data_IF_446334036487
#
_entry.id   IF_446334036487
#
_cell.length_a   1.000
_cell.length_b   1.000
_cell.length_c   1.000
_cell.angle_alpha   90.00
_cell.angle_beta   90.00
_cell.angle_gamma   90.00
#
_symmetry.space_group_name_H-M   'P 1'
#
loop_
_entity.id
_entity.type
_entity.pdbx_description
1 polymer ?
#
# COMPACT_ATOMS: atom_id res chain seq x y z
N UNK A 1 12.28 5.41 28.52
CA UNK A 1 13.16 6.94 28.53
C UNK A 1 13.22 7.77 29.87
N UNK A 2 12.25 7.06 30.87
CA UNK A 2 12.34 7.38 31.89
C UNK A 2 13.97 7.52 32.96
N UNK A 3 14.41 6.15 32.58
CA UNK A 3 15.69 5.57 33.50
C UNK A 3 16.88 6.71 33.27
N UNK A 4 16.94 7.42 31.83
CA UNK A 4 18.08 8.82 32.27
C UNK A 4 18.07 9.45 32.84
N UNK A 5 16.73 10.06 33.57
CA UNK A 5 16.70 11.18 34.54
C UNK A 5 16.94 10.86 35.94
N UNK A 6 17.36 9.63 36.55
CA UNK A 6 17.93 9.20 37.87
C UNK A 6 19.18 9.82 38.06
N UNK A 7 19.44 10.28 39.06
CA UNK A 7 20.96 10.27 39.89
C UNK A 7 21.57 9.17 39.75
N UNK A 8 22.50 8.72 39.19
CA UNK A 8 22.79 7.08 39.51
C UNK A 8 24.14 7.78 40.74
N UNK A 9 24.16 7.77 42.12
CA UNK A 9 24.51 7.79 42.76
C UNK A 9 26.27 6.57 42.66
N UNK A 10 27.52 7.80 43.16
CA UNK A 10 28.55 6.78 42.39
C UNK A 10 29.00 6.57 44.00
N UNK A 11 29.79 5.24 44.56
CA UNK A 11 30.44 5.10 45.99
C UNK A 11 31.80 4.70 45.34
N UNK A 12 33.29 6.00 45.46
CA UNK A 12 34.44 5.67 45.14
C UNK A 12 35.49 4.72 46.44
N UNK A 13 36.34 4.02 46.60
CA UNK A 13 37.16 3.52 47.47
C UNK A 13 38.37 4.08 46.76
N UNK A 14 39.28 4.80 47.53
CA UNK A 14 40.76 5.25 47.14
C UNK A 14 41.52 5.21 47.92
N UNK A 15 42.69 3.98 48.14
CA UNK A 15 43.47 4.49 49.06
C UNK A 15 45.09 4.42 48.20
N UNK A 16 45.88 5.28 49.25
CA UNK A 16 47.33 5.84 49.01
C UNK A 16 48.46 5.62 50.18
N UNK A 17 49.55 5.88 49.61
CA UNK A 17 50.38 5.88 50.77
C UNK A 17 51.20 7.22 50.90
N UNK A 18 51.32 7.93 51.78
CA UNK A 18 51.98 9.47 52.18
C UNK A 18 53.01 9.41 53.29
N UNK A 19 54.25 10.08 52.66
CA UNK A 19 55.27 9.42 54.29
C UNK A 19 55.25 8.14 55.07
N UNK A 20 54.76 7.33 54.52
CA UNK A 20 54.73 6.38 55.59
C UNK A 20 53.40 5.58 56.23
N UNK A 21 52.46 6.59 55.96
CA UNK A 21 51.21 6.33 56.44
C UNK A 21 50.47 6.04 55.39
N UNK A 22 49.65 4.91 56.06
CA UNK A 22 48.52 4.24 54.58
C UNK A 22 47.06 5.12 54.62
N UNK A 23 46.92 5.48 53.58
CA UNK A 23 45.37 6.72 53.83
C UNK A 23 44.24 5.84 53.12
N UNK A 24 43.35 5.68 53.66
CA UNK A 24 41.91 4.68 52.80
C UNK A 24 40.81 5.97 52.79
N UNK A 25 40.49 6.36 51.68
CA UNK A 25 39.03 7.43 51.57
C UNK A 25 38.22 6.90 51.02
N UNK A 26 36.84 7.14 51.60
CA UNK A 26 35.93 6.82 50.85
C UNK A 26 34.92 8.09 49.70
N UNK A 27 34.72 7.97 48.72
CA UNK A 27 34.38 8.96 48.44
C UNK A 27 32.37 8.60 47.91
N UNK A 28 32.04 9.61 48.43
CA UNK A 28 30.50 9.35 47.72
C UNK A 28 30.37 10.76 46.97
N UNK A 29 29.89 10.34 45.59
CA UNK A 29 29.34 11.25 44.20
C UNK A 29 28.04 11.26 44.23
N UNK A 30 27.02 12.25 44.19
CA UNK A 30 25.89 12.14 44.02
C UNK A 30 25.56 13.29 42.45
N UNK A 31 25.06 13.14 41.27
CA UNK A 31 25.47 14.01 40.32
C UNK A 31 23.68 14.87 40.77
N UNK A 32 24.46 16.33 40.90
CA UNK A 32 22.84 17.07 40.85
C UNK A 32 22.63 17.78 40.16
N UNK A 33 21.04 17.63 39.40
CA UNK A 33 21.25 17.77 37.80
C UNK A 33 20.12 19.09 38.19
N UNK A 34 20.85 20.05 39.13
CA UNK A 34 20.46 21.41 39.06
C UNK A 34 20.70 22.31 37.75
N UNK A 35 21.47 21.79 36.73
CA UNK A 35 21.58 22.48 35.51
C UNK A 35 20.53 22.27 34.28
N UNK A 36 20.14 20.64 34.19
CA UNK A 36 19.69 19.97 33.06
C UNK A 36 17.96 19.07 34.19
N UNK A 37 17.28 19.55 33.94
CA UNK A 37 16.16 18.50 34.32
C UNK A 37 15.44 17.84 33.31
N UNK A 38 16.28 17.69 32.72
CA UNK A 38 15.97 16.87 31.18
C UNK A 38 14.30 16.65 30.70
N UNK A 39 14.02 17.67 31.33
CA UNK A 39 12.28 18.02 30.72
C UNK A 39 11.84 18.28 29.33
N UNK A 40 13.23 19.03 28.66
CA UNK A 40 12.82 19.11 27.46
C UNK A 40 13.45 17.88 26.73
N UNK A 41 14.24 17.00 26.93
CA UNK A 41 14.35 15.95 26.11
C UNK A 41 13.04 14.64 26.39
N UNK A 42 12.27 14.86 27.86
CA UNK A 42 11.46 13.75 28.57
C UNK A 42 10.04 14.57 26.68
N UNK A 43 10.01 16.17 27.15
CA UNK A 43 8.66 16.68 26.07
C UNK A 43 9.01 16.42 24.82
N UNK A 44 10.19 16.13 24.41
CA UNK A 44 11.01 15.68 22.80
C UNK A 44 10.43 14.41 22.45
N UNK A 45 11.06 13.49 23.48
CA UNK A 45 10.36 12.12 23.57
C UNK A 45 8.84 12.07 23.61
N UNK A 46 8.26 12.47 24.55
CA UNK A 46 6.80 12.11 24.19
C UNK A 46 6.31 12.32 22.67
N UNK A 47 6.67 13.88 22.56
CA UNK A 47 6.22 14.35 20.75
C UNK A 47 6.50 13.70 19.53
N UNK A 48 7.78 13.16 19.74
CA UNK A 48 7.65 11.54 18.89
C UNK A 48 7.45 10.87 18.79
N UNK A 49 6.55 9.97 19.85
CA UNK A 49 5.95 8.79 20.07
C UNK A 49 4.39 9.20 19.70
N UNK A 50 4.35 10.50 19.73
CA UNK A 50 2.77 10.97 19.33
C UNK A 50 2.70 11.26 17.84
N UNK A 51 4.07 11.67 17.36
CA UNK A 51 3.79 11.73 15.83
C UNK A 51 4.11 10.43 15.75
N UNK A 52 5.15 9.45 15.67
CA UNK A 52 5.05 8.10 15.30
C UNK A 52 3.72 7.02 15.15
N UNK A 53 2.55 7.46 16.07
CA UNK A 53 1.33 7.10 16.64
C UNK A 53 0.59 7.68 15.81
N UNK A 54 0.56 8.95 15.43
CA UNK A 54 -0.22 9.73 14.47
C UNK A 54 0.16 9.08 13.03
N UNK A 55 1.33 8.84 12.49
CA UNK A 55 1.87 8.62 11.27
C UNK A 55 1.11 6.53 10.89
N UNK A 56 1.38 6.03 12.04
CA UNK A 56 0.54 4.95 12.41
C UNK A 56 -0.61 4.56 11.75
N UNK A 57 -1.48 5.38 12.41
CA UNK A 57 -3.25 5.66 12.34
C UNK A 57 -2.72 6.22 10.63
N UNK A 58 -2.45 7.03 10.14
CA UNK A 58 -2.51 7.65 9.10
C UNK A 58 -2.30 6.69 8.02
N UNK A 59 -1.60 6.14 7.86
CA UNK A 59 -1.10 4.59 6.84
C UNK A 59 -1.67 3.70 7.45
N UNK A 60 -2.63 3.47 8.71
CA UNK A 60 -3.26 2.29 8.44
C UNK A 60 -4.85 2.62 7.56
N UNK A 61 -5.09 4.03 8.12
CA UNK A 61 -6.43 4.13 7.35
C UNK A 61 -6.22 4.15 5.58
N UNK A 62 -4.80 4.93 5.55
CA UNK A 62 -4.69 5.15 3.91
C UNK A 62 -4.63 3.85 3.48
N UNK A 63 -4.01 2.83 3.85
CA UNK A 63 -3.98 1.33 3.58
C UNK A 63 -5.52 0.47 3.62
N UNK A 64 -6.64 1.03 4.60
CA UNK A 64 -7.87 0.46 4.59
C UNK A 64 -9.03 1.44 3.40
N UNK A 65 -8.55 2.28 3.08
CA UNK A 65 -9.42 3.26 1.52
C UNK A 65 -8.53 2.56 1.00
N UNK A 66 -7.25 2.56 0.36
CA UNK A 66 -7.07 1.62 -0.05
C UNK A 66 -7.42 0.27 -0.96
N UNK A 67 -7.38 -0.27 0.32
CA UNK A 67 -7.90 -1.70 -0.17
C UNK A 67 -9.13 -1.59 -0.45
N UNK A 68 -10.10 -0.62 0.02
CA UNK A 68 -11.33 -1.01 -0.11
C UNK A 68 -11.87 0.36 -1.65
N UNK A 69 -11.20 0.69 -2.08
CA UNK A 69 -11.00 1.19 -3.28
C UNK A 69 -10.90 0.41 -4.53
N UNK A 70 -9.64 -0.26 -4.47
CA UNK A 70 -9.04 -1.40 -4.90
C UNK A 70 -10.65 -2.19 -5.57
N UNK A 71 -10.86 -2.63 -4.12
CA UNK A 71 -12.14 -3.78 -4.50
C UNK A 71 -13.23 -3.36 -5.04
N UNK A 72 -13.38 -1.99 -5.12
CA UNK A 72 -14.96 -1.21 -5.73
C UNK A 72 -14.26 -1.58 -6.98
N UNK A 73 -13.03 -0.94 -7.53
CA UNK A 73 -12.71 -0.51 -8.72
C UNK A 73 -12.54 -1.56 -9.37
N UNK A 74 -11.82 -2.87 -8.95
CA UNK A 74 -12.13 -4.37 -9.63
C UNK A 74 -13.58 -5.14 -9.54
N UNK A 75 -13.93 -4.61 -8.28
CA UNK A 75 -15.65 -5.25 -9.00
C UNK A 75 -16.58 -4.42 -10.21
N UNK A 76 -16.32 -3.34 -10.24
CA UNK A 76 -16.86 -2.42 -11.16
C UNK A 76 -16.93 -3.17 -12.56
N UNK A 77 -15.31 -2.95 -13.24
CA UNK A 77 -14.34 -3.68 -14.54
C UNK A 77 -15.02 -5.08 -14.49
N UNK A 78 -14.81 -5.87 -13.52
CA UNK A 78 -15.48 -7.11 -13.36
C UNK A 78 -17.05 -7.17 -13.97
N UNK A 79 -17.94 -6.62 -13.14
CA UNK A 79 -19.69 -6.71 -13.60
C UNK A 79 -19.59 -6.03 -15.43
N UNK A 80 -18.70 -5.09 -15.56
CA UNK A 80 -18.95 -4.19 -16.69
C UNK A 80 -18.81 -5.02 -17.72
N UNK A 81 -17.20 -6.14 -17.80
CA UNK A 81 -16.99 -7.33 -17.98
C UNK A 81 -17.65 -8.52 -18.62
N UNK A 82 -17.65 -8.90 -17.56
CA UNK A 82 -19.81 -9.75 -17.53
C UNK A 82 -20.40 -9.60 -18.20
N UNK A 83 -20.57 -8.40 -17.72
CA UNK A 83 -21.95 -7.85 -18.72
C UNK A 83 -22.00 -8.00 -20.35
N UNK A 84 -20.78 -7.20 -20.79
CA UNK A 84 -20.15 -7.38 -21.81
C UNK A 84 -19.96 -8.53 -22.62
N UNK A 85 -19.37 -9.62 -22.21
CA UNK A 85 -19.69 -10.95 -22.57
C UNK A 85 -20.69 -11.22 -22.53
N UNK A 86 -21.68 -11.26 -21.56
CA UNK A 86 -22.98 -11.99 -22.25
C UNK A 86 -23.65 -11.14 -23.29
N UNK A 87 -23.57 -9.87 -23.32
CA UNK A 87 -24.19 -9.41 -24.58
C UNK A 87 -23.90 -9.64 -25.73
N UNK A 88 -22.56 -9.65 -26.02
CA UNK A 88 -21.51 -9.95 -26.95
C UNK A 88 -21.52 -11.37 -27.04
N UNK A 89 -21.45 -12.30 -26.84
CA UNK A 89 -21.13 -13.98 -26.81
C UNK A 89 -22.15 -14.30 -28.00
N UNK A 90 -21.55 -14.74 -29.00
CA UNK A 90 -22.23 -15.30 -30.02
C UNK A 90 -23.17 -14.61 -30.84
N UNK A 91 -22.91 -12.98 -30.64
CA UNK A 91 -24.19 -12.23 -31.32
C UNK A 91 -22.72 -11.36 -32.31
N UNK A 92 -21.25 -11.24 -31.65
CA UNK A 92 -20.17 -10.59 -32.46
C UNK A 92 -20.02 -11.79 -33.74
N UNK A 93 -20.48 -12.87 -33.72
CA UNK A 93 -19.93 -14.08 -34.57
C UNK A 93 -21.21 -14.04 -35.56
N UNK A 94 -22.12 -14.28 -34.78
CA UNK A 94 -23.63 -14.23 -35.66
C UNK A 94 -23.49 -13.04 -36.53
N UNK A 95 -23.57 -11.61 -36.07
CA UNK A 95 -23.44 -10.55 -37.11
C UNK A 95 -22.15 -10.82 -38.02
N UNK A 96 -21.49 -11.00 -37.80
CA UNK A 96 -19.90 -11.33 -38.98
C UNK A 96 -20.47 -12.02 -39.93
N UNK A 97 -21.02 -13.32 -39.39
CA UNK A 97 -21.64 -13.84 -40.64
C UNK A 97 -23.14 -13.92 -41.72
N UNK A 98 -23.58 -12.87 -41.02
CA UNK A 98 -24.90 -12.59 -41.36
C UNK A 98 -24.68 -11.10 -42.27
N UNK A 99 -23.52 -10.02 -42.22
CA UNK A 99 -23.31 -9.16 -42.69
C UNK A 99 -22.04 -9.38 -44.19
N UNK A 100 -21.55 -10.38 -44.11
CA UNK A 100 -20.94 -11.44 -44.71
C UNK A 100 -21.71 -11.59 -46.07
N UNK A 101 -22.73 -12.45 -45.71
CA UNK A 101 -23.56 -12.74 -46.94
C UNK A 101 -24.85 -11.85 -46.90
N UNK A 102 -25.34 -10.93 -46.41
CA UNK A 102 -25.93 -9.99 -46.64
C UNK A 102 -24.86 -8.93 -48.37
N UNK A 103 -23.56 -9.03 -47.73
CA UNK A 103 -22.81 -8.30 -49.10
C UNK A 103 -22.55 -9.16 -50.22
N UNK A 104 -21.99 -10.70 -49.83
CA UNK A 104 -22.60 -11.39 -50.89
C UNK A 104 -23.89 -11.71 -52.18
N UNK A 105 -24.51 -11.40 -51.52
CA UNK A 105 -25.84 -11.61 -52.27
C UNK A 105 -26.14 -9.89 -52.74
N UNK A 106 -25.13 -9.03 -52.41
CA UNK A 106 -25.71 -7.78 -52.81
C UNK A 106 -26.88 -6.68 -52.05
N UNK A 107 -26.92 -7.29 -50.93
CA UNK A 107 -28.12 -6.59 -49.99
C UNK A 107 -27.51 -5.81 -49.46
N UNK A 108 -26.08 -5.76 -49.08
CA UNK A 108 -25.30 -4.41 -48.87
C UNK A 108 -24.41 -4.00 -49.49
N UNK A 109 -24.51 -2.62 -49.75
CA UNK A 109 -23.15 -2.11 -50.41
C UNK A 109 -21.87 -2.92 -49.78
N UNK A 110 -20.47 -2.07 -50.63
CA UNK A 110 -19.15 -2.65 -49.85
C UNK A 110 -18.99 -1.37 -48.66
N UNK A 111 -19.20 -0.15 -49.00
CA UNK A 111 -19.04 1.17 -47.74
C UNK A 111 -19.87 0.33 -46.81
N UNK A 112 -21.46 0.33 -46.55
CA UNK A 112 -22.07 -0.10 -45.45
C UNK A 112 -21.38 -1.56 -44.88
N UNK A 113 -20.85 -2.83 -45.86
CA UNK A 113 -20.16 -3.51 -45.17
C UNK A 113 -19.11 -3.38 -44.28
N UNK A 114 -18.07 -2.47 -44.86
CA UNK A 114 -16.92 -1.62 -44.37
C UNK A 114 -17.17 -0.99 -42.81
N UNK A 115 -18.19 0.05 -42.98
CA UNK A 115 -18.20 0.81 -41.82
C UNK A 115 -19.27 -0.49 -40.76
N UNK A 116 -19.44 -1.29 -40.85
CA UNK A 116 -20.37 -2.77 -40.27
C UNK A 116 -19.01 -3.38 -39.20
N UNK A 117 -18.32 -3.74 -40.24
CA UNK A 117 -16.95 -4.45 -40.16
C UNK A 117 -16.07 -3.31 -38.95
N UNK A 118 -16.12 -2.13 -38.71
CA UNK A 118 -15.11 -0.86 -38.34
C UNK A 118 -15.87 -0.72 -36.94
N UNK A 119 -17.58 -1.06 -37.05
CA UNK A 119 -18.05 -0.60 -35.88
C UNK A 119 -18.16 -2.07 -34.88
N UNK A 120 -17.71 -3.24 -35.07
CA UNK A 120 -17.54 -4.44 -35.06
C UNK A 120 -16.01 -4.60 -34.70
N UNK A 121 -15.45 -3.71 -34.89
CA UNK A 121 -13.68 -3.80 -35.10
C UNK A 121 -14.04 -2.94 -33.50
N UNK A 122 -14.63 -1.86 -33.07
CA UNK A 122 -14.70 -0.96 -32.39
C UNK A 122 -15.61 -1.79 -30.98
N UNK A 123 -16.28 -2.24 -30.87
CA UNK A 123 -16.90 -3.28 -30.39
C UNK A 123 -15.65 -4.28 -29.65
N UNK A 124 -15.26 -5.00 -30.65
CA UNK A 124 -14.29 -5.91 -29.84
C UNK A 124 -12.96 -5.24 -28.88
N UNK A 125 -12.65 -4.09 -29.30
CA UNK A 125 -11.72 -3.46 -28.47
C UNK A 125 -12.42 -2.88 -27.75
N UNK A 126 -13.36 -2.52 -27.34
CA UNK A 126 -13.77 -2.45 -26.11
C UNK A 126 -13.71 -3.92 -25.18
N UNK A 127 -14.30 -4.35 -25.31
CA UNK A 127 -14.43 -5.80 -24.52
C UNK A 127 -12.75 -6.21 -23.90
N UNK A 128 -11.68 -5.85 -24.91
CA UNK A 128 -10.79 -6.01 -24.53
C UNK A 128 -9.94 -5.08 -23.41
N UNK A 129 -10.44 -4.13 -23.50
CA UNK A 129 -10.03 -2.77 -22.79
C UNK A 129 -10.59 -3.23 -21.66
N UNK A 130 -12.03 -3.92 -21.53
CA UNK A 130 -12.98 -4.00 -20.35
C UNK A 130 -11.87 -5.30 -19.75
N UNK A 131 -11.56 -6.58 -20.43
CA UNK A 131 -10.96 -7.27 -19.95
C UNK A 131 -9.54 -6.67 -19.25
N UNK A 132 -8.66 -6.14 -19.71
CA UNK A 132 -6.85 -5.23 -19.19
C UNK A 132 -7.68 -5.13 -17.74
N UNK A 133 -8.55 -3.54 -17.58
CA UNK A 133 -8.95 -3.23 -16.84
C UNK A 133 -9.57 -3.83 -15.62
N UNK A 134 -10.05 -4.96 -15.65
CA UNK A 134 -10.40 -6.00 -14.84
C UNK A 134 -9.03 -6.93 -14.48
N UNK A 135 -8.37 -7.28 -15.10
CA UNK A 135 -7.07 -8.17 -14.49
C UNK A 135 -6.03 -6.98 -13.73
N UNK A 136 -5.87 -5.85 -14.24
CA UNK A 136 -5.20 -4.37 -13.50
C UNK A 136 -5.75 -4.59 -12.36
N UNK A 137 -7.53 -4.23 -11.85
CA UNK A 137 -7.90 -4.21 -11.24
C UNK A 137 -7.63 -5.22 -10.18
N UNK A 138 -7.73 -5.93 -10.53
CA UNK A 138 -7.45 -7.69 -10.19
C UNK A 138 -5.84 -7.26 -9.49
N UNK A 139 -5.37 -7.07 -9.96
CA UNK A 139 -3.79 -7.27 -9.41
C UNK A 139 -3.62 -5.87 -8.65
N UNK A 140 -4.24 -5.11 -8.40
CA UNK A 140 -3.59 -4.08 -7.80
C UNK A 140 -4.34 -4.27 -6.28
N UNK A 141 -5.69 -4.93 -6.28
CA UNK A 141 -6.76 -5.73 -5.28
C UNK A 141 -5.40 -6.48 -4.60
N UNK A 142 -4.93 -7.75 -5.02
CA UNK A 142 -3.67 -8.49 -4.46
C UNK A 142 -2.76 -7.93 -4.19
N UNK A 143 -2.16 -7.13 -4.85
CA UNK A 143 -1.09 -6.20 -4.33
C UNK A 143 -1.25 -5.07 -2.73
N UNK A 144 -2.34 -4.62 -2.82
CA UNK A 144 -3.23 -3.90 -1.40
C UNK A 144 -3.69 -4.82 -0.41
N UNK A 145 -4.01 -6.65 -0.12
CA UNK A 145 -4.35 -6.97 0.23
C UNK A 145 -3.16 -7.95 1.02
N UNK A 146 -2.45 -7.68 0.52
CA UNK A 146 -0.68 -8.67 0.13
C UNK A 146 -0.61 -9.73 0.02
N UNK A 147 -1.54 -10.47 -1.01
CA UNK A 147 -2.11 -11.42 -1.51
C UNK A 147 -0.72 -12.17 -2.72
N UNK A 148 -0.36 -10.77 -3.79
CA UNK A 148 0.27 -10.96 -4.56
C UNK A 148 1.72 -11.90 -4.27
N UNK A 149 2.07 -11.58 -3.23
CA UNK A 149 3.68 -12.87 -2.52
C UNK A 149 3.37 -14.19 -2.32
N UNK A 150 1.96 -14.53 -2.06
CA UNK A 150 1.71 -16.07 -1.93
C UNK A 150 1.32 -17.35 -2.99
N UNK A 151 1.52 -16.62 -4.05
CA UNK A 151 1.27 -17.45 -5.31
C UNK A 151 2.57 -18.39 -6.10
N UNK A 152 3.90 -17.25 -5.84
CA UNK A 152 5.42 -17.96 -5.72
C UNK A 152 6.09 -18.36 -5.02
N UNK A 153 5.14 -19.09 -3.61
CA UNK A 153 5.72 -19.72 -2.65
C UNK A 153 5.65 -21.54 -3.06
N UNK A 154 5.03 -21.74 -3.87
CA UNK A 154 4.87 -23.20 -3.86
C UNK A 154 5.58 -23.96 -5.04
#
# INVERSE_FOLDING_TARGET
VSRRAAASPTVGLSGGRDGGENLVGLTFSIPLNVRNNYRAEIQAANRRSLEAEARFQALYRKQQYGLAGARAAWKRYDTQLSRWTELSQGRVQRSADLLEKQWQVGDLSTSEYLQALGQRAESLKTGIELEKQAQLGLIELLSQSGELITPFQQ
#
